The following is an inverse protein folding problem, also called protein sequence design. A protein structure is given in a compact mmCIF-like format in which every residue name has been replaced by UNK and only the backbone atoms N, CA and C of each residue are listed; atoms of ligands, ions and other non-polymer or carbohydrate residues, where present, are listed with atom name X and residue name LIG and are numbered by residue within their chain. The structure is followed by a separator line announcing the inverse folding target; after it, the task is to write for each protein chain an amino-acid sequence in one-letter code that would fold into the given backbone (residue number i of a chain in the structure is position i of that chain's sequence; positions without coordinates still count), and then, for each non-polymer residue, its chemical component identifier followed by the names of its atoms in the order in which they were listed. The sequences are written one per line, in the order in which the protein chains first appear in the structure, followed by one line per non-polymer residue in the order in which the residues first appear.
data_IF_262578587780
#
_entry.id   IF_262578587780
#
_cell.length_a   1.000
_cell.length_b   1.000
_cell.length_c   1.000
_cell.angle_alpha   90.00
_cell.angle_beta   90.00
_cell.angle_gamma   90.00
#
_symmetry.space_group_name_H-M   'P 1'
#
loop_
_entity.id
_entity.type
_entity.pdbx_description
1 polymer ?
#
# COMPACT_ATOMS: atom_id res chain seq x y z
N UNK A 1 15.06 -0.32 -20.09
CA UNK A 1 14.91 0.14 -19.04
C UNK A 1 14.96 -0.51 -17.68
N UNK A 2 14.27 0.28 -16.68
CA UNK A 2 15.11 -0.31 -15.51
C UNK A 2 13.97 -1.41 -14.44
N UNK A 3 13.03 -1.02 -14.55
CA UNK A 3 12.04 -1.48 -13.70
C UNK A 3 10.72 -1.61 -14.71
N UNK A 4 9.89 -2.55 -14.36
CA UNK A 4 9.03 -3.08 -15.03
C UNK A 4 7.95 -3.16 -14.16
N UNK A 5 6.47 -3.15 -14.87
CA UNK A 5 4.83 -3.55 -14.26
C UNK A 5 4.27 -4.59 -15.32
N UNK A 6 3.82 -5.63 -14.66
CA UNK A 6 3.10 -6.68 -14.99
C UNK A 6 1.42 -6.15 -14.24
N UNK A 7 0.50 -5.16 -15.52
CA UNK A 7 -0.52 -4.53 -14.66
C UNK A 7 -0.09 -3.29 -14.30
N UNK A 8 -0.74 -2.28 -14.95
CA UNK A 8 -1.10 -0.95 -14.24
C UNK A 8 -2.56 -0.36 -14.02
N UNK A 9 -2.81 -1.17 -12.55
CA UNK A 9 -3.99 -0.85 -12.08
C UNK A 9 -4.00 0.73 -10.87
N UNK A 10 -4.53 1.04 -10.12
CA UNK A 10 -4.94 1.85 -9.05
C UNK A 10 -3.39 1.89 -8.33
N UNK A 11 -2.62 0.75 -7.40
CA UNK A 11 -1.45 0.76 -7.50
C UNK A 11 -0.77 0.49 -7.54
N UNK A 12 -0.12 0.08 -8.81
CA UNK A 12 0.75 0.66 -9.56
C UNK A 12 0.92 1.81 -10.63
N UNK A 13 -0.46 2.52 -10.34
CA UNK A 13 -0.15 3.99 -10.98
C UNK A 13 0.46 4.64 -9.74
N UNK A 14 -0.05 4.37 -8.57
CA UNK A 14 -0.17 5.23 -7.15
C UNK A 14 1.64 5.24 -7.18
N UNK A 15 2.36 4.29 -7.41
CA UNK A 15 3.95 4.00 -7.11
C UNK A 15 4.80 3.93 -8.14
N UNK A 16 4.29 4.10 -9.04
CA UNK A 16 4.99 4.83 -10.31
C UNK A 16 4.64 6.49 -10.11
N UNK A 17 3.91 6.93 -9.78
CA UNK A 17 3.46 8.05 -9.86
C UNK A 17 4.46 8.68 -8.59
N UNK A 18 4.71 7.79 -7.41
CA UNK A 18 5.64 8.38 -6.61
C UNK A 18 7.13 8.25 -6.37
N UNK A 19 7.31 7.31 -7.43
CA UNK A 19 9.17 7.24 -8.10
C UNK A 19 9.17 8.27 -9.02
N UNK A 20 8.32 8.93 -10.00
CA UNK A 20 8.41 9.98 -10.62
C UNK A 20 8.59 11.24 -10.12
N UNK A 21 7.68 11.48 -9.06
CA UNK A 21 7.97 12.60 -8.14
C UNK A 21 9.00 12.75 -7.36
N UNK A 22 9.60 11.55 -7.02
CA UNK A 22 10.86 11.70 -6.25
C UNK A 22 12.01 12.09 -6.85
N UNK A 23 11.98 11.49 -8.36
CA UNK A 23 12.78 11.24 -9.59
C UNK A 23 14.12 10.13 -9.42
N UNK A 24 13.36 9.29 -8.47
CA UNK A 24 14.22 7.78 -8.26
C UNK A 24 14.16 7.31 -9.95
N UNK A 25 12.95 7.45 -10.95
CA UNK A 25 13.58 7.01 -12.30
C UNK A 25 12.88 7.86 -13.20
N UNK A 26 13.29 7.65 -14.33
CA UNK A 26 12.66 8.51 -15.79
C UNK A 26 11.69 7.86 -16.32
N UNK A 27 11.03 8.53 -16.93
CA UNK A 27 9.49 7.64 -17.95
C UNK A 27 9.86 7.16 -18.72
N UNK A 28 11.28 6.64 -19.48
CA UNK A 28 11.62 5.84 -20.56
C UNK A 28 12.26 4.86 -19.37
N UNK A 29 12.71 4.72 -18.74
CA UNK A 29 13.04 3.76 -17.31
C UNK A 29 12.01 2.93 -17.10
N UNK A 30 10.92 3.11 -17.06
CA UNK A 30 9.68 2.73 -16.47
C UNK A 30 9.03 2.16 -17.96
N UNK A 31 8.42 0.30 -17.65
CA UNK A 31 7.84 -0.28 -18.42
C UNK A 31 6.29 -0.75 -17.80
N UNK A 32 5.24 -0.15 -18.45
CA UNK A 32 4.01 -1.41 -18.23
C UNK A 32 2.90 -1.96 -19.37
N UNK A 33 2.77 -3.51 -18.42
CA UNK A 33 1.87 -3.96 -19.44
C UNK A 33 0.61 -3.55 -18.84
N UNK A 34 -0.02 -3.31 -19.45
CA UNK A 34 -1.42 -3.47 -19.76
C UNK A 34 -2.47 -4.76 -20.64
N UNK A 35 -3.64 -4.89 -19.74
CA UNK A 35 -4.59 -6.28 -20.78
C UNK A 35 -5.26 -5.88 -21.86
N UNK A 36 -5.44 -4.11 -22.19
CA UNK A 36 -6.50 -3.98 -23.06
C UNK A 36 -5.37 -2.77 -23.36
N UNK A 37 -5.81 -2.23 -24.89
CA UNK A 37 -5.34 -0.85 -25.44
C UNK A 37 -5.81 0.16 -24.63
N UNK A 38 -7.12 0.26 -24.39
CA UNK A 38 -7.53 1.54 -23.55
C UNK A 38 -6.98 1.43 -21.91
N UNK A 39 -6.23 0.49 -21.07
CA UNK A 39 -5.98 0.19 -20.42
C UNK A 39 -4.71 1.19 -20.31
N UNK A 40 -3.73 0.55 -21.76
CA UNK A 40 -2.19 1.52 -22.24
C UNK A 40 -2.09 2.27 -22.35
N UNK A 41 -3.19 3.13 -22.88
CA UNK A 41 -3.72 4.83 -23.32
C UNK A 41 -3.87 5.28 -22.14
N UNK A 42 -4.46 4.82 -21.48
CA UNK A 42 -4.86 5.75 -19.92
C UNK A 42 -3.35 5.73 -18.94
N UNK A 43 -2.67 4.70 -18.92
CA UNK A 43 -1.61 4.25 -18.48
C UNK A 43 -0.05 5.37 -19.35
N UNK A 44 -0.51 6.03 -20.22
CA UNK A 44 -0.02 6.47 -21.41
C UNK A 44 -0.04 7.86 -20.80
N UNK A 45 -1.31 8.56 -20.72
CA UNK A 45 -1.36 9.62 -20.84
C UNK A 45 -1.18 9.48 -19.41
N UNK A 46 -1.93 9.35 -18.16
CA UNK A 46 -1.88 9.67 -16.93
C UNK A 46 -0.48 9.89 -16.42
N UNK A 47 1.00 8.67 -16.59
CA UNK A 47 1.88 8.67 -16.21
C UNK A 47 3.17 9.13 -17.19
N UNK A 48 3.20 8.91 -18.59
CA UNK A 48 3.78 9.12 -19.79
C UNK A 48 4.81 8.18 -19.88
N UNK A 49 4.69 6.69 -19.24
CA UNK A 49 5.66 5.63 -19.33
C UNK A 49 5.45 4.98 -20.68
N UNK A 50 6.49 4.01 -20.80
CA UNK A 50 6.03 3.27 -21.92
C UNK A 50 5.18 2.05 -21.71
N UNK A 51 4.58 1.76 -22.68
CA UNK A 51 3.29 0.62 -22.56
C UNK A 51 3.28 0.15 -22.98
N UNK A 52 2.32 -1.37 -23.22
CA UNK A 52 2.99 -2.44 -23.95
C UNK A 52 1.68 -3.36 -23.63
N UNK A 53 1.35 -4.37 -24.28
CA UNK A 53 0.19 -5.33 -23.65
C UNK A 53 1.08 -6.84 -23.80
N UNK A 54 2.18 -6.91 -24.37
CA UNK A 54 2.87 -8.36 -24.22
C UNK A 54 3.89 -8.31 -22.48
N UNK A 55 3.16 -9.29 -21.78
CA UNK A 55 3.76 -9.07 -20.48
C UNK A 55 5.78 -9.44 -21.08
N UNK A 56 5.99 -10.29 -21.74
CA UNK A 56 7.53 -10.92 -22.23
C UNK A 56 7.48 -9.68 -22.49
N UNK A 57 7.54 -8.89 -23.16
CA UNK A 57 8.51 -7.52 -23.06
C UNK A 57 8.95 -6.41 -22.15
N UNK A 58 7.65 -6.68 -20.79
CA UNK A 58 8.23 -6.35 -19.93
C UNK A 58 9.66 -7.05 -18.91
N UNK A 59 9.25 -8.04 -18.96
CA UNK A 59 10.47 -9.13 -18.28
C UNK A 59 11.56 -9.01 -19.31
N UNK A 60 11.55 -9.18 -20.69
CA UNK A 60 12.86 -9.13 -21.76
C UNK A 60 14.00 -7.97 -21.75
N UNK A 61 12.83 -6.57 -20.91
CA UNK A 61 13.64 -5.03 -20.73
C UNK A 61 14.20 -4.81 -19.76
N UNK A 62 13.42 -5.15 -18.42
CA UNK A 62 13.80 -5.33 -16.74
C UNK A 62 14.57 -6.08 -16.43
N UNK A 63 15.24 -5.52 -15.28
CA UNK A 63 15.43 -6.58 -13.92
C UNK A 63 14.98 -6.78 -12.57
N UNK A 64 14.12 -5.86 -12.61
CA UNK A 64 13.11 -5.68 -11.41
C UNK A 64 11.41 -5.36 -11.89
N UNK A 65 10.41 -6.67 -11.25
CA UNK A 65 9.25 -7.00 -12.59
C UNK A 65 8.48 -6.76 -11.13
N UNK A 66 7.70 -5.81 -10.84
CA UNK A 66 6.20 -5.99 -10.21
C UNK A 66 5.34 -6.55 -10.85
N UNK A 67 5.01 -7.52 -10.18
CA UNK A 67 3.19 -7.95 -10.37
C UNK A 67 2.30 -7.78 -9.61
N UNK A 68 1.62 -5.88 -10.57
CA UNK A 68 0.59 -5.73 -9.96
C UNK A 68 -0.50 -5.66 -11.03
N UNK A 69 -0.42 -7.04 -11.33
CA UNK A 69 -2.50 -7.72 -11.23
C UNK A 69 -2.94 -8.07 -9.95
N UNK A 70 -4.37 -8.53 -10.44
CA UNK A 70 -5.31 -8.41 -9.19
C UNK A 70 -4.79 -10.04 -9.00
N UNK A 71 -4.94 -10.10 -7.25
CA UNK A 71 -4.19 -12.02 -7.00
C UNK A 71 -4.69 -13.42 -8.03
N UNK A 72 -5.85 -13.13 -8.32
CA UNK A 72 -6.62 -14.15 -9.06
C UNK A 72 -5.68 -14.75 -10.41
N UNK A 73 -4.75 -13.52 -11.16
CA UNK A 73 -4.21 -13.76 -12.56
C UNK A 73 -2.54 -13.85 -12.15
N UNK A 74 -2.06 -13.97 -10.78
CA UNK A 74 -0.99 -14.11 -10.75
C UNK A 74 -0.25 -15.97 -10.90
N UNK A 75 -1.34 -16.38 -10.93
CA UNK A 75 -0.82 -18.16 -11.75
C UNK A 75 -0.15 -17.68 -13.14
N UNK A 76 -1.30 -17.46 -14.08
CA UNK A 76 -2.00 -17.17 -15.03
C UNK A 76 -0.38 -16.48 -15.87
N UNK A 77 -0.25 -15.11 -15.00
CA UNK A 77 1.62 -14.05 -15.54
C UNK A 77 2.60 -14.65 -15.34
N UNK A 78 2.53 -15.56 -14.20
CA UNK A 78 3.76 -16.14 -13.80
C UNK A 78 4.00 -17.32 -14.75
N UNK A 79 2.98 -18.38 -15.08
CA UNK A 79 3.13 -19.30 -16.22
C UNK A 79 3.60 -18.55 -17.50
N UNK A 80 3.01 -17.58 -17.99
CA UNK A 80 3.11 -16.85 -19.36
C UNK A 80 4.57 -16.47 -18.94
N UNK A 81 5.28 -15.74 -18.40
CA UNK A 81 6.72 -15.17 -18.43
C UNK A 81 8.05 -15.98 -17.88
N UNK A 82 7.45 -17.14 -16.98
CA UNK A 82 8.50 -17.96 -16.05
C UNK A 82 9.89 -18.23 -17.26
N UNK A 83 9.53 -18.57 -18.27
CA UNK A 83 10.47 -18.52 -19.82
C UNK A 83 11.83 -17.88 -19.88
N UNK A 84 10.99 -16.36 -19.45
CA UNK A 84 12.22 -15.34 -19.59
C UNK A 84 12.81 -14.84 -18.58
N UNK A 85 11.80 -15.68 -17.42
CA UNK A 85 12.90 -15.37 -15.85
C UNK A 85 14.33 -15.79 -15.75
N UNK A 86 15.05 -14.85 -15.54
CA UNK A 86 16.55 -15.26 -14.81
C UNK A 86 17.08 -15.19 -13.41
N UNK A 87 18.41 -15.90 -12.69
CA UNK A 87 18.71 -15.46 -11.61
C UNK A 87 18.47 -14.05 -11.19
N UNK A 88 19.00 -12.76 -12.37
CA UNK A 88 19.34 -11.77 -12.13
C UNK A 88 17.57 -11.25 -12.12
N UNK A 89 16.86 -11.43 -12.35
CA UNK A 89 15.34 -10.99 -11.95
C UNK A 89 15.22 -10.75 -10.72
N UNK A 90 14.83 -9.96 -10.21
CA UNK A 90 13.94 -9.89 -8.48
C UNK A 90 12.10 -9.63 -9.30
N UNK A 91 11.93 -10.26 -8.99
CA UNK A 91 10.00 -10.60 -8.72
C UNK A 91 9.60 -9.86 -7.48
N UNK A 92 8.57 -9.21 -7.87
CA UNK A 92 7.94 -7.92 -6.00
C UNK A 92 6.57 -8.50 -6.63
N UNK A 93 6.27 -9.26 -5.51
CA UNK A 93 4.23 -9.43 -5.34
C UNK A 93 3.89 -8.35 -4.48
N UNK A 94 2.64 -7.64 -5.38
CA UNK A 94 2.22 -6.89 -4.04
C UNK A 94 0.85 -7.38 -3.90
N UNK A 95 0.43 -8.59 -4.19
CA UNK A 95 -1.15 -8.77 -4.12
C UNK A 95 -0.87 -9.97 -2.35
N UNK A 96 -1.88 -9.61 -1.59
CA UNK A 96 -2.47 -10.30 -0.16
C UNK A 96 -2.25 -11.85 -0.54
N UNK A 97 -1.83 -12.45 -0.06
CA UNK A 97 -2.20 -14.05 0.41
C UNK A 97 -1.13 -14.67 -0.65
N UNK A 98 0.16 -14.07 -1.06
CA UNK A 98 0.76 -14.46 -2.03
C UNK A 98 2.29 -14.82 -1.44
N UNK A 99 2.36 -15.49 -0.80
CA UNK A 99 3.96 -16.03 -0.32
C UNK A 99 5.20 -16.20 -0.50
N UNK A 100 6.27 -16.13 -0.23
CA UNK A 100 7.77 -16.01 -0.88
C UNK A 100 7.72 -17.55 -1.56
N UNK A 101 7.49 -18.25 -0.72
CA UNK A 101 7.18 -19.52 -1.32
C UNK A 101 6.61 -20.16 -2.29
N UNK A 102 5.27 -19.47 -2.39
CA UNK A 102 4.62 -19.74 -3.90
C UNK A 102 5.00 -19.28 -4.97
N UNK A 103 5.73 -17.65 -4.47
CA UNK A 103 5.87 -17.15 -5.63
C UNK A 103 7.25 -17.92 -6.52
N UNK A 104 8.10 -18.59 -5.62
CA UNK A 104 9.39 -18.56 -6.01
C UNK A 104 9.29 -19.91 -6.34
N UNK A 105 8.07 -21.25 -6.25
CA UNK A 105 7.36 -22.07 -6.94
C UNK A 105 7.13 -21.35 -8.72
N UNK A 106 6.19 -20.72 -8.23
CA UNK A 106 5.35 -20.37 -9.38
C UNK A 106 6.14 -20.10 -10.63
N UNK A 107 7.23 -19.44 -10.18
CA UNK A 107 8.42 -18.66 -11.05
C UNK A 107 9.43 -19.89 -11.46
N UNK A 108 8.99 -21.11 -11.08
CA UNK A 108 9.95 -22.26 -11.61
C UNK A 108 11.11 -22.80 -11.49
N UNK A 109 11.90 -21.04 -10.96
CA UNK A 109 13.26 -21.58 -10.59
C UNK A 109 13.81 -20.63 -9.65
N UNK A 110 15.03 -20.85 -8.64
CA UNK A 110 15.41 -20.36 -7.90
C UNK A 110 15.46 -18.61 -8.12
N UNK A 111 14.60 -17.48 -8.03
CA UNK A 111 14.99 -16.16 -8.13
C UNK A 111 14.81 -15.95 -6.57
N UNK A 112 15.14 -14.29 -6.91
CA UNK A 112 15.19 -13.07 -6.25
C UNK A 112 13.42 -12.96 -6.01
N UNK A 113 12.98 -12.78 -5.01
CA UNK A 113 11.67 -12.73 -4.18
C UNK A 113 11.27 -11.84 -3.21
N UNK A 114 10.66 -11.02 -3.60
CA UNK A 114 10.53 -10.12 -2.62
C UNK A 114 8.50 -9.87 -2.34
N UNK A 115 8.15 -10.17 -1.24
CA UNK A 115 6.62 -9.48 -0.88
C UNK A 115 6.49 -8.27 -0.50
N UNK A 116 5.51 -7.95 -0.70
CA UNK A 116 4.91 -6.12 -0.26
C UNK A 116 3.48 -6.30 -0.22
N UNK A 117 3.21 -4.94 0.87
CA UNK A 117 1.92 -5.03 0.82
C UNK A 117 1.84 -3.09 0.79
N UNK A 118 1.63 -2.78 0.23
CA UNK A 118 0.78 -1.57 -0.02
C UNK A 118 -0.25 -1.23 -0.01
N UNK A 119 -0.64 0.09 0.84
CA UNK A 119 -1.86 0.55 1.08
C UNK A 119 -2.64 1.71 0.05
N UNK A 120 -3.93 1.91 0.29
CA UNK A 120 -4.29 3.04 -0.68
C UNK A 120 -3.88 4.80 -0.38
N UNK A 121 -3.63 4.54 0.45
CA UNK A 121 -3.27 5.76 0.97
C UNK A 121 -1.76 6.45 0.32
N UNK A 122 -1.17 5.11 -0.41
CA UNK A 122 -0.07 5.50 -1.90
C UNK A 122 -0.01 6.42 -2.50
N UNK A 123 -1.52 6.51 -2.81
CA UNK A 123 -1.90 7.39 -4.07
C UNK A 123 -1.79 9.11 -3.70
N UNK A 124 -1.91 9.41 -2.25
CA UNK A 124 -1.38 10.48 -1.97
C UNK A 124 0.11 10.57 -1.52
N UNK A 125 1.01 9.65 -1.31
CA UNK A 125 1.86 9.75 -1.29
C UNK A 125 2.40 9.33 0.61
N UNK A 126 0.93 8.87 1.24
CA UNK A 126 0.76 8.71 2.53
C UNK A 126 0.57 6.94 2.84
N UNK A 127 1.09 6.52 1.52
CA UNK A 127 1.11 4.82 2.08
C UNK A 127 1.72 4.31 2.86
N UNK A 128 1.27 2.96 3.42
CA UNK A 128 2.23 2.11 4.42
C UNK A 128 2.43 0.75 3.50
N UNK A 129 3.43 0.32 3.61
CA UNK A 129 4.00 -0.46 2.95
C UNK A 129 5.04 -1.77 3.97
N UNK A 130 5.00 -2.88 4.07
CA UNK A 130 5.49 -3.60 4.53
C UNK A 130 5.99 -4.95 3.72
N UNK A 131 7.07 -5.08 3.65
CA UNK A 131 8.11 -5.77 2.97
C UNK A 131 8.56 -6.63 3.83
N UNK A 132 8.87 -8.20 2.92
CA UNK A 132 10.06 -9.07 3.18
C UNK A 132 10.46 -9.57 1.67
N UNK A 133 11.46 -10.33 2.40
CA UNK A 133 12.20 -10.69 0.63
C UNK A 133 12.86 -12.26 0.94
N UNK A 134 12.89 -13.08 -0.37
CA UNK A 134 13.39 -14.38 0.70
C UNK A 134 15.00 -13.86 0.44
N UNK A 135 15.97 -15.07 1.31
CA UNK A 135 17.30 -15.28 1.08
C UNK A 135 18.40 -14.56 0.31
N UNK A 136 17.87 -14.78 -1.33
CA UNK A 136 18.57 -14.20 -2.57
C UNK A 136 18.81 -13.00 -2.73
N UNK A 137 18.18 -12.02 -2.28
CA UNK A 137 17.74 -10.79 -2.35
C UNK A 137 19.02 -10.30 -1.24
N UNK A 138 19.51 -9.32 -1.74
CA UNK A 138 20.84 -8.67 -1.08
C UNK A 138 20.47 -7.62 -0.45
N UNK A 139 21.42 -6.79 0.86
CA UNK A 139 20.85 -6.22 1.59
C UNK A 139 20.78 -4.50 0.93
N UNK A 140 21.44 -4.47 -0.62
CA UNK A 140 21.43 -3.32 -0.73
C UNK A 140 19.83 -3.33 -2.34
N UNK A 141 19.82 -4.42 -2.54
CA UNK A 141 18.83 -4.64 -3.56
C UNK A 141 17.14 -4.46 -2.35
N UNK A 142 17.62 -4.42 -1.53
CA UNK A 142 16.00 -4.62 -0.22
C UNK A 142 16.01 -3.15 0.13
N UNK A 143 17.22 -2.40 0.10
CA UNK A 143 17.63 -1.50 0.11
C UNK A 143 16.61 -0.52 -0.90
N UNK A 144 17.20 -1.03 -2.35
CA UNK A 144 16.69 0.10 -2.98
C UNK A 144 15.05 -0.56 -3.20
N UNK A 145 14.33 -1.46 -2.84
CA UNK A 145 13.10 -1.81 -2.73
C UNK A 145 12.52 -0.76 -1.93
N UNK A 146 13.32 -0.62 -0.59
CA UNK A 146 12.73 0.48 0.47
C UNK A 146 12.58 1.91 -0.02
N UNK A 147 13.61 2.23 -0.98
CA UNK A 147 13.71 4.04 -1.38
C UNK A 147 12.22 3.55 -2.01
N UNK A 148 12.11 2.34 -3.06
CA UNK A 148 11.11 2.91 -4.41
C UNK A 148 9.70 2.67 -3.30
N UNK A 149 9.27 1.94 -2.03
CA UNK A 149 8.46 2.56 -1.39
C UNK A 149 8.37 3.37 -0.46
N UNK A 150 9.29 4.02 -0.24
CA UNK A 150 9.03 5.53 1.00
C UNK A 150 9.00 6.61 -0.02
N UNK A 151 8.90 6.44 -1.72
CA UNK A 151 8.71 6.97 -2.85
C UNK A 151 6.84 7.80 -2.74
N UNK A 152 6.29 6.61 -2.09
CA UNK A 152 5.06 6.63 -1.79
C UNK A 152 4.24 6.97 -0.55
N UNK A 153 5.19 6.59 0.00
CA UNK A 153 4.40 6.59 1.69
C UNK A 153 5.90 6.16 2.77
N UNK A 154 5.33 5.26 3.50
CA UNK A 154 6.79 4.81 4.20
C UNK A 154 6.71 3.19 4.21
N UNK A 155 7.81 2.61 4.79
CA UNK A 155 8.32 1.34 4.65
C UNK A 155 9.16 0.88 5.99
N UNK A 156 8.44 -0.21 6.43
CA UNK A 156 8.94 -1.21 6.86
C UNK A 156 8.78 -2.59 6.80
N UNK A 157 10.44 -3.35 7.05
CA UNK A 157 11.06 -4.75 6.90
C UNK A 157 10.48 -5.38 7.67
N UNK A 158 9.96 -6.59 7.34
CA UNK A 158 9.17 -7.46 8.68
C UNK A 158 9.22 -8.49 7.70
N UNK A 159 9.43 -9.36 8.99
CA UNK A 159 9.72 -11.25 8.54
C UNK A 159 7.98 -11.86 8.29
N UNK A 160 8.45 -12.38 7.03
CA UNK A 160 7.12 -12.56 6.43
C UNK A 160 5.59 -13.22 7.25
N UNK A 161 6.23 -14.14 8.67
CA UNK A 161 5.06 -14.54 9.38
C UNK A 161 3.89 -12.81 9.63
N UNK A 162 4.72 -12.13 9.68
CA UNK A 162 4.02 -10.64 9.92
C UNK A 162 3.14 -10.01 9.08
N UNK A 163 3.42 -10.54 7.52
CA UNK A 163 2.47 -9.87 6.40
C UNK A 163 1.12 -9.66 7.06
N UNK A 164 0.37 -10.57 7.03
CA UNK A 164 -0.57 -11.08 7.29
C UNK A 164 -1.68 -9.88 8.31
N UNK A 165 -1.04 -10.20 9.15
CA UNK A 165 -0.81 -8.60 10.24
C UNK A 165 -0.87 -7.00 9.33
N UNK A 166 0.09 -6.69 8.95
CA UNK A 166 0.55 -6.13 8.10
C UNK A 166 -1.08 -5.83 7.01
N UNK A 167 -1.39 -7.14 6.69
CA UNK A 167 -2.31 -6.77 5.64
C UNK A 167 -3.59 -6.04 6.46
N UNK A 168 -4.23 -6.84 7.39
CA UNK A 168 -4.58 -6.55 8.52
C UNK A 168 -5.19 -4.87 8.70
N UNK A 169 -3.78 -4.66 9.47
CA UNK A 169 -3.65 -2.94 9.95
C UNK A 169 -3.33 -2.19 9.51
N UNK A 170 -2.35 -2.42 7.90
CA UNK A 170 -2.51 -1.01 7.02
C UNK A 170 -3.11 -1.50 5.65
N UNK A 171 -3.52 -2.45 5.27
CA UNK A 171 -3.96 -3.08 4.10
C UNK A 171 -5.46 -2.67 4.15
N UNK A 172 -6.04 -3.33 5.19
CA UNK A 172 -7.75 -3.35 5.14
C UNK A 172 -8.50 -1.94 6.16
N UNK A 173 -7.84 -1.39 6.95
CA UNK A 173 -7.62 -0.19 7.87
C UNK A 173 -8.21 1.08 7.05
N UNK A 174 -7.61 1.47 5.75
CA UNK A 174 -8.36 2.56 5.08
C UNK A 174 -9.56 2.15 4.87
N UNK A 175 -10.34 1.50 5.06
CA UNK A 175 -11.62 1.17 4.89
C UNK A 175 -12.70 1.76 6.38
N UNK A 176 -11.75 1.16 7.23
CA UNK A 176 -12.36 1.48 8.83
C UNK A 176 -12.12 2.56 8.84
N UNK A 177 -11.23 3.76 8.58
CA UNK A 177 -11.05 5.22 8.42
C UNK A 177 -11.65 5.91 7.75
N UNK A 178 -12.24 5.40 6.38
CA UNK A 178 -13.30 6.40 6.11
C UNK A 178 -14.52 6.09 6.48
N UNK A 179 -14.46 5.02 7.16
CA UNK A 179 -16.09 4.90 7.95
C UNK A 179 -16.04 5.84 9.34
N UNK A 180 -14.97 5.93 10.07
CA UNK A 180 -15.07 6.46 11.19
C UNK A 180 -15.31 8.27 10.34
N UNK A 181 -14.45 8.62 9.70
CA UNK A 181 -14.83 9.79 8.93
C UNK A 181 -16.24 10.33 8.84
N UNK A 182 -16.60 9.13 8.13
CA UNK A 182 -18.22 9.26 7.40
C UNK A 182 -19.20 9.57 8.90
N UNK A 183 -19.06 8.12 9.75
CA UNK A 183 -20.10 8.55 11.42
C UNK A 183 -19.39 10.38 11.73
N UNK A 184 -18.05 10.59 11.78
CA UNK A 184 -17.84 12.33 12.79
C UNK A 184 -18.42 12.95 11.91
N UNK A 185 -18.74 13.06 10.32
CA UNK A 185 -19.28 13.79 9.76
C UNK A 185 -20.96 13.98 9.56
N UNK A 186 -21.48 13.00 9.85
CA UNK A 186 -22.94 12.26 10.25
C UNK A 186 -22.89 13.37 11.81
N UNK A 187 -22.42 13.12 12.38
CA UNK A 187 -22.55 13.55 13.78
C UNK A 187 -22.57 15.09 13.76
N UNK A 188 -21.71 15.55 13.11
CA UNK A 188 -21.24 17.01 13.04
C UNK A 188 -23.29 17.81 12.06
N UNK A 189 -23.06 17.34 11.04
CA UNK A 189 -24.13 17.47 10.26
C UNK A 189 -25.61 17.51 11.29
N UNK A 190 -26.04 16.26 12.14
CA UNK A 190 -26.99 16.57 12.64
C UNK A 190 -27.00 17.42 13.80
N UNK A 191 -25.44 18.12 14.09
CA UNK A 191 -25.33 19.79 15.10
C UNK A 191 -25.46 20.95 13.92
N UNK A 192 -25.75 20.72 12.81
CA UNK A 192 -26.26 21.59 11.52
C UNK A 192 -25.05 22.31 11.02
N UNK A 193 -23.95 21.16 10.94
CA UNK A 193 -22.04 21.76 10.31
C UNK A 193 -22.68 21.34 8.49
N UNK A 194 -21.93 22.53 7.72
CA UNK A 194 -22.72 21.72 6.10
C UNK A 194 -22.04 20.25 5.75
N UNK A 195 -22.45 19.63 5.36
CA UNK A 195 -21.50 18.43 4.90
C UNK A 195 -20.12 18.26 4.17
N UNK A 196 -19.67 19.10 3.69
CA UNK A 196 -18.57 19.35 3.04
C UNK A 196 -17.37 19.99 4.00
N UNK A 197 -17.87 20.69 4.62
CA UNK A 197 -17.02 21.02 6.37
C UNK A 197 -17.06 19.47 7.35
N UNK A 198 -18.24 19.29 7.19
CA UNK A 198 -17.88 18.10 8.32
C UNK A 198 -16.74 17.20 7.51
N UNK A 199 -17.11 16.57 6.59
CA UNK A 199 -16.07 15.86 6.01
C UNK A 199 -14.59 16.49 5.82
N UNK A 200 -13.79 18.05 6.15
CA UNK A 200 -13.23 18.37 6.22
C UNK A 200 -12.90 18.25 7.55
N UNK A 201 -13.34 18.74 8.65
CA UNK A 201 -13.01 18.69 10.08
C UNK A 201 -12.71 17.37 10.46
N UNK A 202 -13.57 16.15 9.94
CA UNK A 202 -13.01 15.15 10.07
C UNK A 202 -11.93 14.35 9.95
N UNK A 203 -11.77 14.31 8.94
CA UNK A 203 -10.51 14.16 8.08
C UNK A 203 -9.50 14.78 8.40
N UNK A 204 -9.32 16.07 8.85
CA UNK A 204 -8.29 16.34 9.43
C UNK A 204 -7.94 16.18 10.72
N UNK A 205 -8.76 15.83 11.53
CA UNK A 205 -8.56 15.68 12.50
C UNK A 205 -7.96 14.03 12.91
N UNK A 206 -8.34 13.58 12.37
CA UNK A 206 -7.75 12.30 11.90
C UNK A 206 -6.42 12.17 12.07
N UNK A 207 -5.90 12.66 10.39
CA UNK A 207 -4.28 13.06 9.73
C UNK A 207 -3.97 13.98 11.18
N UNK A 208 -4.35 14.69 11.56
CA UNK A 208 -3.61 15.57 12.79
C UNK A 208 -3.05 14.28 13.93
N UNK A 209 -4.28 13.47 14.44
CA UNK A 209 -3.70 12.53 15.37
C UNK A 209 -2.79 11.53 14.72
N UNK A 210 -3.00 10.71 13.71
CA UNK A 210 -2.15 10.04 13.76
C UNK A 210 -0.84 10.28 13.39
N UNK A 211 -0.53 11.70 12.76
CA UNK A 211 1.06 12.25 12.38
C UNK A 211 1.24 12.53 13.86
N UNK A 212 0.44 13.06 15.06
CA UNK A 212 1.01 13.14 16.61
C UNK A 212 1.58 11.75 17.02
N UNK A 213 1.04 10.86 16.79
CA UNK A 213 1.29 8.95 16.84
C UNK A 213 2.85 9.13 16.49
N UNK A 214 3.11 9.21 15.68
CA UNK A 214 4.35 8.95 14.81
C UNK A 214 5.42 10.08 14.57
N UNK A 215 5.31 11.29 14.60
CA UNK A 215 6.05 12.43 15.04
C UNK A 215 6.83 12.55 16.48
N UNK A 216 5.68 11.96 17.42
CA UNK A 216 6.42 12.34 18.69
C UNK A 216 6.50 11.16 19.61
N UNK A 217 6.68 10.03 19.15
CA UNK A 217 6.59 8.36 19.64
C UNK A 217 6.23 8.14 20.62
N UNK A 218 5.03 9.12 21.47
CA UNK A 218 4.18 9.07 22.61
C UNK A 218 3.37 7.75 22.46
N UNK A 219 2.76 7.49 23.47
CA UNK A 219 2.17 6.24 23.68
C UNK A 219 0.59 7.06 23.45
N UNK A 220 -0.15 6.50 22.12
CA UNK A 220 -1.69 6.44 22.08
C UNK A 220 -2.57 6.78 23.14
N UNK A 221 -2.38 6.62 24.95
CA UNK A 221 -3.28 6.21 25.91
C UNK A 221 -2.58 8.15 26.94
N UNK A 222 -1.42 8.45 26.33
CA UNK A 222 -0.90 9.42 26.83
C UNK A 222 -1.25 10.33 25.94
N UNK A 223 -1.34 10.79 24.45
CA UNK A 223 -2.36 11.21 23.80
C UNK A 223 -3.66 11.75 24.05
N UNK A 224 -4.31 10.83 24.33
CA UNK A 224 -5.84 10.69 24.38
C UNK A 224 -6.12 11.34 25.70
N UNK A 225 -5.07 11.55 26.58
CA UNK A 225 -5.54 12.17 28.39
C UNK A 225 -5.14 13.32 28.28
N UNK A 226 -3.93 13.93 27.00
CA UNK A 226 -4.04 15.19 27.33
C UNK A 226 -4.86 15.93 26.84
N UNK A 227 -5.95 15.04 25.88
CA UNK A 227 -7.06 15.74 25.21
C UNK A 227 -8.27 15.61 26.45
N UNK A 228 -8.13 14.46 27.31
CA UNK A 228 -9.44 14.69 28.50
C UNK A 228 -9.28 15.31 29.82
N UNK A 229 -9.98 16.34 29.13
CA UNK A 229 -9.98 17.44 30.74
C UNK A 229 -10.94 16.71 31.40
N UNK A 230 -10.52 16.77 33.11
CA UNK A 230 -11.49 16.72 34.10
C UNK A 230 -13.29 17.47 33.96
N UNK A 231 -13.88 16.04 34.03
CA UNK A 231 -15.67 16.40 33.57
C UNK A 231 -15.62 17.31 32.14
N UNK A 232 -15.04 16.90 31.13
CA UNK A 232 -14.86 17.82 30.13
C UNK A 232 -15.42 16.88 28.88
N UNK A 233 -15.90 17.58 28.15
CA UNK A 233 -16.91 16.71 26.74
C UNK A 233 -16.02 15.82 26.40
N UNK A 234 -14.93 15.74 26.07
CA UNK A 234 -13.80 14.53 25.49
C UNK A 234 -14.41 13.47 26.69
N UNK A 235 -13.97 13.49 27.54
CA UNK A 235 -13.66 12.27 28.55
C UNK A 235 -15.10 11.48 28.70
N UNK A 236 -16.17 12.50 28.57
CA UNK A 236 -17.53 11.83 27.79
C UNK A 236 -17.50 10.66 27.01
N UNK A 237 -17.28 11.64 25.59
CA UNK A 237 -17.16 10.95 24.32
C UNK A 237 -16.36 9.58 24.62
N UNK A 238 -15.40 9.37 25.09
CA UNK A 238 -14.71 8.70 25.48
C UNK A 238 -15.62 7.40 26.04
N UNK A 239 -16.19 7.85 27.18
CA UNK A 239 -16.71 6.62 28.04
C UNK A 239 -18.01 6.35 27.22
N UNK A 240 -18.67 7.15 25.98
CA UNK A 240 -19.63 6.72 25.00
C UNK A 240 -19.16 5.83 24.33
N UNK A 241 -17.97 5.79 23.89
CA UNK A 241 -17.10 5.10 22.82
C UNK A 241 -17.00 3.57 23.67
N UNK A 242 -16.50 3.76 24.68
CA UNK A 242 -15.85 2.36 25.52
C UNK A 242 -17.07 1.71 25.85
N UNK A 243 -18.34 2.28 26.22
CA UNK A 243 -19.71 1.39 26.69
C UNK A 243 -20.36 1.32 25.04
N UNK A 244 -19.90 0.94 24.03
CA UNK A 244 -20.76 0.77 22.70
C UNK A 244 -19.41 -0.36 22.26
N UNK A 245 -18.55 -0.26 22.61
CA UNK A 245 -17.49 -1.58 22.40
C UNK A 245 -16.79 -0.95 21.25
N UNK A 246 -16.50 0.13 21.53
CA UNK A 246 -15.69 0.74 20.30
C UNK A 246 -14.02 -0.18 20.15
N UNK A 247 -13.01 -0.42 20.96
CA UNK A 247 -12.19 -1.20 21.14
C UNK A 247 -12.08 -2.30 20.49
N UNK A 248 -13.33 -3.03 21.00
CA UNK A 248 -13.77 -4.81 20.68
C UNK A 248 -13.96 -4.92 19.22
N UNK A 249 -14.88 -3.85 19.00
CA UNK A 249 -15.19 -3.98 17.05
C UNK A 249 -13.73 -3.32 16.24
N UNK A 250 -13.31 -3.02 16.76
CA UNK A 250 -12.02 -2.52 15.89
C UNK A 250 -11.29 -3.92 16.36
N UNK A 251 -10.47 -4.74 16.97
CA UNK A 251 -9.89 -5.13 17.35
C UNK A 251 -10.04 -6.52 16.84
N UNK A 252 -11.92 -7.13 17.08
CA UNK A 252 -12.96 -8.35 15.82
C UNK A 252 -12.61 -7.80 14.33
N UNK A 253 -12.62 -6.93 14.29
CA UNK A 253 -12.31 -6.26 12.64
C UNK A 253 -11.30 -6.69 11.93
N UNK A 254 -9.82 -6.49 12.93
CA UNK A 254 -8.68 -7.09 12.42
C UNK A 254 -8.27 -8.39 12.56
N UNK A 255 -9.13 -9.20 13.09
CA UNK A 255 -8.94 -10.74 13.36
C UNK A 255 -9.52 -11.61 12.26
N UNK A 256 -10.41 -11.14 11.94
CA UNK A 256 -11.79 -11.37 10.54
C UNK A 256 -10.93 -11.52 9.45
#
# INVERSE_FOLDING_TARGET
MKIGFIGCGNMASAMISGMLKKGLYKKDEIIVSNLTEEGSKRSREKLGVVTTLDNHEVVKNTKLVFLAVKPQFYEEVLNEVKGELTPEHTVVGIAPGKTLAWLEEKCGQPLKVVRMMPNTPAQVGEGMTGVCANEKVSAEELTQICEITDSFGRTEVVPERLMDAVSAVSGCSPAYVFMFIEAMADAAVAQGMPRKQAYQFAAQALLGSAKMVLETGMHPGELKDMVCSPAGTTIEGVRILEKNGFRSAVFEALQG
#
